data_IF_041232853767
#
_entry.id   IF_041232853767
#
_cell.length_a   1.000
_cell.length_b   1.000
_cell.length_c   1.000
_cell.angle_alpha   90.00
_cell.angle_beta   90.00
_cell.angle_gamma   90.00
#
_symmetry.space_group_name_H-M   'P 1'
#
loop_
_entity.id
_entity.type
_entity.pdbx_description
1 polymer ?
#
# COMPACT_ATOMS: atom_id res chain seq x y z
N UNK A 1 -3.71 56.55 26.91
CA UNK A 1 -3.07 55.85 25.53
C UNK A 1 -2.28 54.96 26.54
N UNK A 2 -2.53 53.57 26.12
CA UNK A 2 -2.39 52.69 27.33
C UNK A 2 -0.89 52.18 27.15
N UNK A 3 -0.21 52.18 27.81
CA UNK A 3 1.54 51.62 28.25
C UNK A 3 1.57 50.43 27.71
N UNK A 4 0.05 49.26 27.44
CA UNK A 4 0.61 48.08 26.56
C UNK A 4 0.91 47.75 25.36
N UNK A 5 0.45 49.24 24.51
CA UNK A 5 0.11 49.68 22.86
C UNK A 5 1.58 50.08 23.12
N UNK A 6 2.54 51.00 23.71
CA UNK A 6 3.45 51.19 23.68
C UNK A 6 5.07 50.48 23.71
N UNK A 7 4.68 49.32 24.47
CA UNK A 7 5.57 48.33 24.76
C UNK A 7 5.17 47.25 23.78
N UNK A 8 4.55 46.93 23.09
CA UNK A 8 3.72 46.02 21.98
C UNK A 8 4.56 46.43 20.79
N UNK A 9 4.35 47.64 20.63
CA UNK A 9 5.23 48.56 19.82
C UNK A 9 6.87 48.35 19.57
N UNK A 10 7.35 48.74 20.75
CA UNK A 10 8.74 48.72 20.92
C UNK A 10 9.32 47.60 20.65
N UNK A 11 8.73 46.19 20.46
CA UNK A 11 9.78 45.27 20.23
C UNK A 11 9.35 44.55 19.02
N UNK A 12 8.02 44.96 18.10
CA UNK A 12 7.75 44.44 17.01
C UNK A 12 8.07 45.59 16.15
N UNK A 13 7.50 47.19 16.61
CA UNK A 13 7.85 48.20 15.78
C UNK A 13 9.29 48.43 15.58
N UNK A 14 10.52 47.51 16.53
CA UNK A 14 11.85 48.16 16.35
C UNK A 14 11.98 46.97 14.75
N UNK A 15 11.73 45.29 14.90
CA UNK A 15 11.72 44.58 14.55
C UNK A 15 11.65 44.72 13.16
N UNK A 16 9.93 45.26 12.39
CA UNK A 16 9.91 45.72 11.68
C UNK A 16 10.86 46.77 10.81
N UNK A 17 11.00 48.21 11.54
CA UNK A 17 11.37 49.28 11.12
C UNK A 17 13.41 48.89 10.75
N UNK A 18 13.37 47.78 11.62
CA UNK A 18 15.10 46.85 11.09
C UNK A 18 14.94 46.18 10.12
N UNK A 19 13.70 45.30 9.58
CA UNK A 19 13.93 44.85 8.60
C UNK A 19 13.37 45.36 7.27
N UNK A 20 12.56 46.76 7.54
CA UNK A 20 12.51 47.64 6.26
C UNK A 20 13.55 48.38 5.79
N UNK A 21 14.25 49.30 6.37
CA UNK A 21 15.62 49.69 6.31
C UNK A 21 16.66 48.36 5.80
N UNK A 22 16.55 47.52 6.55
CA UNK A 22 17.70 46.26 5.73
C UNK A 22 17.02 45.85 4.52
N UNK A 23 15.70 45.92 4.07
CA UNK A 23 15.10 45.50 2.45
C UNK A 23 15.64 46.65 2.01
N UNK A 24 15.43 47.99 2.61
CA UNK A 24 15.91 49.21 1.61
C UNK A 24 17.59 49.54 1.15
N UNK A 25 17.84 49.04 2.01
CA UNK A 25 19.27 48.95 2.37
C UNK A 25 20.25 47.98 1.14
N UNK A 26 19.29 46.82 1.22
CA UNK A 26 20.08 45.41 0.01
C UNK A 26 19.33 46.04 -1.32
N UNK A 27 18.25 46.62 -1.09
CA UNK A 27 18.00 47.07 -2.69
C UNK A 27 18.53 48.30 -3.25
N UNK A 28 18.64 49.01 -1.98
CA UNK A 28 19.48 50.53 -3.00
C UNK A 28 21.63 50.03 -3.36
N UNK A 29 21.65 48.79 -2.51
CA UNK A 29 23.05 48.35 -2.71
C UNK A 29 23.01 47.35 -4.10
N UNK A 30 21.80 46.45 -4.48
CA UNK A 30 21.59 45.72 -5.65
C UNK A 30 21.07 47.15 -6.74
N UNK A 31 21.11 48.22 -6.50
CA UNK A 31 20.80 49.06 -7.72
C UNK A 31 21.73 49.62 -8.08
N UNK A 32 22.84 49.98 -7.00
CA UNK A 32 23.99 50.72 -7.03
C UNK A 32 25.02 50.41 -8.25
N UNK A 33 25.60 51.99 -9.02
CA UNK A 33 26.33 51.09 -10.16
C UNK A 33 27.42 50.43 -10.03
N UNK A 34 28.43 50.18 -8.98
CA UNK A 34 28.99 49.40 -8.47
C UNK A 34 29.09 47.88 -8.53
N UNK A 35 27.56 47.81 -7.65
CA UNK A 35 27.38 46.60 -7.78
C UNK A 35 26.72 45.61 -9.46
N UNK A 36 26.22 46.71 -10.11
CA UNK A 36 25.87 46.55 -11.55
C UNK A 36 27.17 45.97 -12.46
N UNK A 37 28.25 46.79 -12.24
CA UNK A 37 29.17 46.29 -12.90
C UNK A 37 30.11 45.14 -12.47
N UNK A 38 30.22 45.05 -10.83
CA UNK A 38 29.92 43.53 -10.44
C UNK A 38 29.67 42.50 -10.91
N UNK A 39 28.17 42.60 -11.16
CA UNK A 39 27.13 41.59 -11.51
C UNK A 39 27.63 41.50 -12.97
N UNK A 40 27.85 42.58 -14.03
CA UNK A 40 28.14 42.65 -15.22
C UNK A 40 29.22 41.58 -15.55
N UNK A 41 30.52 41.62 -14.62
CA UNK A 41 31.50 40.88 -15.10
C UNK A 41 31.33 39.76 -15.49
N UNK A 42 31.86 39.25 -16.53
CA UNK A 42 31.99 37.75 -17.19
C UNK A 42 31.86 36.55 -15.97
N UNK A 43 33.00 36.53 -14.79
CA UNK A 43 33.46 35.86 -14.42
C UNK A 43 32.40 36.10 -13.13
N UNK A 44 31.98 37.25 -12.91
CA UNK A 44 30.49 37.05 -11.36
C UNK A 44 29.50 35.90 -12.34
N UNK A 45 29.42 36.86 -13.12
CA UNK A 45 27.49 36.09 -13.41
C UNK A 45 28.15 34.31 -14.22
N UNK A 46 29.10 34.09 -14.43
CA UNK A 46 29.29 32.78 -14.58
C UNK A 46 29.03 31.85 -13.36
N UNK A 47 29.89 32.22 -11.84
CA UNK A 47 29.79 31.55 -10.98
C UNK A 47 28.27 32.02 -10.30
N UNK A 48 27.58 33.10 -10.36
CA UNK A 48 25.85 32.94 -10.13
C UNK A 48 25.34 32.33 -10.54
N UNK A 49 25.58 32.07 -12.24
CA UNK A 49 24.56 30.79 -12.80
C UNK A 49 24.99 29.51 -12.10
N UNK A 50 26.16 29.50 -12.21
CA UNK A 50 26.96 28.35 -11.62
C UNK A 50 25.84 27.42 -10.26
N UNK A 51 25.79 28.69 -9.38
CA UNK A 51 25.35 28.02 -8.41
C UNK A 51 23.65 28.09 -8.29
N UNK A 52 23.17 28.98 -9.36
CA UNK A 52 21.31 29.32 -9.49
C UNK A 52 21.00 27.88 -9.89
N UNK A 53 21.72 27.29 -10.70
CA UNK A 53 21.68 25.61 -11.53
C UNK A 53 21.75 24.92 -10.48
N UNK A 54 22.95 24.92 -9.40
CA UNK A 54 22.77 24.27 -8.09
C UNK A 54 21.83 23.80 -7.48
N UNK A 55 21.57 25.29 -7.23
CA UNK A 55 20.40 25.37 -5.97
C UNK A 55 19.00 24.87 -6.91
N UNK A 56 18.66 25.12 -7.86
CA UNK A 56 18.16 24.55 -8.89
C UNK A 56 17.07 23.09 -9.08
N UNK A 57 19.05 22.36 -9.77
CA UNK A 57 18.99 20.87 -9.48
C UNK A 57 18.94 20.52 -7.72
N UNK A 58 19.25 21.12 -6.49
CA UNK A 58 19.10 20.68 -5.98
C UNK A 58 17.71 20.67 -4.79
N UNK A 59 16.89 21.69 -5.20
CA UNK A 59 15.57 21.80 -5.09
C UNK A 59 14.63 21.07 -5.72
N UNK A 60 15.12 20.88 -7.27
CA UNK A 60 14.01 19.78 -7.89
C UNK A 60 14.44 18.44 -7.69
N UNK A 61 16.11 17.99 -7.03
CA UNK A 61 16.04 16.53 -6.40
C UNK A 61 15.19 16.48 -5.22
N UNK A 62 15.08 17.77 -3.91
CA UNK A 62 14.05 17.27 -2.76
C UNK A 62 13.04 17.33 -2.88
N UNK A 63 12.51 17.95 -3.78
CA UNK A 63 10.93 18.00 -4.24
C UNK A 63 10.57 16.81 -4.83
N UNK A 64 11.19 16.40 -5.81
CA UNK A 64 11.17 14.96 -6.06
C UNK A 64 11.13 13.84 -5.27
N UNK A 65 12.08 14.23 -4.38
CA UNK A 65 12.55 12.66 -3.75
C UNK A 65 10.92 13.14 -2.19
N UNK A 66 10.75 14.11 -1.84
CA UNK A 66 9.38 13.97 -1.07
C UNK A 66 8.16 14.04 -1.70
N UNK A 67 8.39 14.28 -2.88
CA UNK A 67 6.61 13.54 -3.95
C UNK A 67 6.65 11.97 -3.82
N UNK A 68 8.04 11.63 -4.15
CA UNK A 68 8.23 10.03 -4.05
C UNK A 68 7.86 9.38 -2.99
N UNK A 69 8.33 9.72 -1.77
CA UNK A 69 8.20 9.31 -0.27
C UNK A 69 6.02 9.54 -0.04
N UNK A 70 6.01 10.83 -0.50
CA UNK A 70 4.72 11.53 0.02
C UNK A 70 3.32 9.23 -1.24
N UNK A 71 3.74 9.70 -2.23
CA UNK A 71 2.81 8.69 -3.08
C UNK A 71 3.68 7.52 -2.80
N UNK A 72 4.22 7.31 -2.33
CA UNK A 72 4.98 5.59 -1.66
C UNK A 72 3.86 5.53 -0.48
N UNK A 73 3.61 6.22 0.42
CA UNK A 73 2.63 6.49 1.59
C UNK A 73 1.59 6.17 1.36
N UNK A 74 0.94 7.01 0.38
CA UNK A 74 -0.51 7.12 0.13
C UNK A 74 -0.66 5.80 -0.94
N UNK A 75 0.31 4.89 -1.52
CA UNK A 75 -0.09 3.76 -2.17
C UNK A 75 0.02 2.51 -0.69
N UNK A 76 0.66 2.68 -0.06
CA UNK A 76 0.73 2.08 1.37
C UNK A 76 -0.73 2.17 1.46
N UNK A 77 -0.46 3.59 2.09
CA UNK A 77 -2.05 3.64 3.14
C UNK A 77 -3.40 2.78 2.00
N UNK A 78 -3.61 2.63 0.52
CA UNK A 78 -4.35 2.49 0.15
C UNK A 78 -4.67 0.54 -0.07
N UNK A 79 -3.34 0.43 -0.39
CA UNK A 79 -3.26 -1.09 0.21
C UNK A 79 -4.01 -1.95 1.56
N UNK A 80 -3.35 -1.08 2.71
CA UNK A 80 -3.66 -1.12 3.55
C UNK A 80 -5.35 -1.56 3.71
N UNK A 81 -5.94 -0.19 3.44
CA UNK A 81 -7.61 -0.24 3.02
C UNK A 81 -8.32 -1.48 2.22
N UNK A 82 -7.22 -2.22 0.96
CA UNK A 82 -7.83 -3.21 0.25
C UNK A 82 -7.35 -4.37 1.34
N UNK A 83 -6.33 -4.13 1.75
CA UNK A 83 -6.00 -5.59 2.28
C UNK A 83 -7.08 -5.58 3.40
N UNK A 84 -7.64 -4.92 4.18
CA UNK A 84 -8.42 -5.20 5.33
C UNK A 84 -9.63 -5.44 4.59
N UNK A 85 -10.32 -5.08 3.25
CA UNK A 85 -11.31 -5.40 2.63
C UNK A 85 -10.93 -6.79 2.26
N UNK A 86 -10.09 -7.39 1.84
CA UNK A 86 -10.04 -8.81 1.25
C UNK A 86 -9.52 -9.97 2.00
N UNK A 87 -9.18 -9.28 2.95
CA UNK A 87 -8.26 -10.60 4.39
C UNK A 87 -9.56 -11.75 4.73
N UNK A 88 -10.90 -10.87 4.89
CA UNK A 88 -11.80 -11.82 5.71
C UNK A 88 -12.47 -12.72 4.50
N UNK A 89 -12.38 -12.66 3.11
CA UNK A 89 -12.65 -12.98 1.77
C UNK A 89 -11.40 -13.69 1.46
N UNK A 90 -10.30 -13.57 1.56
CA UNK A 90 -9.41 -14.55 1.23
C UNK A 90 -9.16 -15.53 2.42
N UNK A 91 -9.58 -15.13 3.34
CA UNK A 91 -9.53 -16.13 4.84
C UNK A 91 -10.29 -17.45 4.82
N UNK A 92 -11.89 -17.08 4.17
CA UNK A 92 -12.82 -17.71 4.31
C UNK A 92 -12.85 -18.78 3.20
N UNK A 93 -11.79 -18.26 2.09
CA UNK A 93 -11.63 -19.10 1.33
C UNK A 93 -10.51 -20.03 1.32
N UNK A 94 -9.31 -19.45 1.55
CA UNK A 94 -8.25 -20.32 1.91
C UNK A 94 -8.66 -21.51 3.02
N UNK A 95 -9.59 -21.34 4.09
CA UNK A 95 -9.92 -22.25 4.85
C UNK A 95 -10.44 -23.18 4.43
N UNK A 96 -11.95 -22.61 3.28
CA UNK A 96 -13.18 -23.66 2.68
C UNK A 96 -11.96 -24.52 1.95
N UNK A 97 -11.13 -24.44 1.20
CA UNK A 97 -10.09 -24.97 0.46
C UNK A 97 -9.22 -26.06 0.84
N UNK A 98 -8.59 -25.27 2.24
CA UNK A 98 -8.03 -26.28 2.86
C UNK A 98 -8.87 -27.32 3.81
N UNK A 99 -10.35 -26.74 4.02
CA UNK A 99 -10.95 -28.03 4.44
C UNK A 99 -11.33 -29.01 3.73
N UNK A 100 -11.49 -28.82 2.53
CA UNK A 100 -12.03 -29.48 1.18
C UNK A 100 -10.88 -30.39 0.84
N UNK A 101 -9.98 -30.00 0.90
CA UNK A 101 -8.81 -30.77 0.64
C UNK A 101 -8.39 -31.88 1.58
N UNK A 102 -8.53 -31.30 2.77
CA UNK A 102 -8.02 -32.08 4.24
C UNK A 102 -9.20 -33.41 4.20
N UNK A 103 -10.09 -33.20 3.61
CA UNK A 103 -11.26 -34.30 3.59
C UNK A 103 -11.54 -35.12 2.66
N UNK A 104 -10.76 -34.62 1.46
CA UNK A 104 -10.27 -35.92 0.47
C UNK A 104 -10.02 -37.24 0.32
N UNK A 105 -9.31 -37.33 1.34
CA UNK A 105 -8.59 -38.93 1.36
C UNK A 105 -9.62 -39.77 2.17
N UNK A 106 -10.73 -38.91 2.88
CA UNK A 106 -11.71 -40.08 3.67
C UNK A 106 -13.39 -39.83 2.61
N UNK A 107 -12.67 -39.60 1.60
CA UNK A 107 -14.20 -39.92 0.88
C UNK A 107 -14.05 -41.59 0.06
N UNK A 108 -14.75 -42.65 0.79
CA UNK A 108 -15.19 -43.77 0.13
C UNK A 108 -15.78 -43.75 -1.01
N UNK A 109 -15.82 -45.16 -1.63
CA UNK A 109 -16.56 -45.41 -3.07
C UNK A 109 -17.59 -45.10 -3.10
N UNK A 110 -18.46 -45.40 -1.97
CA UNK A 110 -20.16 -44.85 -1.75
C UNK A 110 -20.24 -43.41 -2.18
N UNK A 111 -19.18 -42.76 -1.71
CA UNK A 111 -19.34 -41.10 -1.65
C UNK A 111 -17.98 -40.67 -2.95
N UNK A 112 -18.54 -40.68 -3.68
CA UNK A 112 -17.67 -40.11 -4.66
C UNK A 112 -16.64 -39.05 -4.54
N UNK A 113 -15.31 -38.74 -4.37
CA UNK A 113 -14.88 -37.30 -3.67
C UNK A 113 -14.88 -36.00 -4.53
N UNK A 114 -15.30 -36.54 -6.02
CA UNK A 114 -15.00 -35.00 -6.95
C UNK A 114 -16.52 -34.58 -6.49
N UNK A 115 -17.73 -35.35 -6.96
CA UNK A 115 -18.72 -34.16 -7.09
C UNK A 115 -18.95 -33.74 -5.44
N UNK A 116 -18.66 -34.18 -4.42
CA UNK A 116 -18.52 -33.76 -2.87
C UNK A 116 -17.85 -32.52 -2.90
N UNK A 117 -16.09 -32.88 -3.70
CA UNK A 117 -15.59 -31.86 -3.48
C UNK A 117 -16.25 -30.44 -4.31
N UNK A 118 -16.98 -30.68 -5.42
CA UNK A 118 -17.66 -29.85 -5.91
C UNK A 118 -18.45 -29.09 -5.36
N UNK A 119 -19.24 -30.12 -5.10
CA UNK A 119 -20.81 -29.00 -4.10
C UNK A 119 -20.05 -28.51 -3.05
N UNK A 120 -18.96 -28.92 -2.57
CA UNK A 120 -18.69 -27.64 -1.15
C UNK A 120 -17.80 -26.30 -1.80
N UNK A 121 -17.15 -26.73 -2.81
CA UNK A 121 -16.73 -25.79 -3.39
C UNK A 121 -17.63 -25.04 -4.44
N UNK A 122 -18.86 -25.24 -4.60
CA UNK A 122 -19.62 -24.61 -5.25
C UNK A 122 -20.66 -23.71 -4.41
N UNK A 123 -20.27 -22.17 -4.85
CA UNK A 123 -20.63 -21.78 -3.81
C UNK A 123 -19.66 -20.60 -2.90
N UNK A 124 -18.28 -21.12 -3.24
CA UNK A 124 -17.14 -20.35 -2.38
C UNK A 124 -16.31 -19.52 -3.93
N UNK A 125 -16.90 -19.48 -4.68
CA UNK A 125 -15.86 -18.46 -5.76
C UNK A 125 -15.92 -16.90 -5.23
N UNK A 126 -14.74 -16.78 -5.10
CA UNK A 126 -14.04 -15.52 -4.68
C UNK A 126 -14.05 -14.63 -6.05
N UNK A 127 -14.86 -13.60 -5.76
CA UNK A 127 -14.79 -12.30 -6.50
C UNK A 127 -13.98 -11.68 -6.17
N UNK A 128 -12.05 -11.71 -6.32
CA UNK A 128 -11.59 -10.63 -6.00
C UNK A 128 -11.35 -10.17 -7.91
N UNK A 129 -10.98 -9.29 -7.90
CA UNK A 129 -11.02 -8.53 -8.94
C UNK A 129 -9.35 -8.39 -9.44
N UNK A 130 -9.00 -8.13 -10.54
CA UNK A 130 -7.36 -8.21 -11.00
C UNK A 130 -6.61 -6.44 -10.21
N UNK A 131 -7.84 -5.82 -10.52
CA UNK A 131 -7.95 -4.37 -10.12
C UNK A 131 -7.52 -4.08 -8.24
N UNK A 132 -8.81 -4.74 -7.67
CA UNK A 132 -7.70 -5.00 -6.15
C UNK A 132 -6.92 -5.97 -5.94
N UNK A 133 -6.50 -6.42 -6.97
CA UNK A 133 -5.52 -7.46 -6.76
C UNK A 133 -3.47 -6.16 -6.89
N UNK A 134 -3.82 -5.30 -8.19
CA UNK A 134 -3.12 -4.33 -8.21
C UNK A 134 -2.63 -3.35 -6.51
N UNK A 135 -3.78 -3.06 -6.23
CA UNK A 135 -3.77 -2.06 -5.07
C UNK A 135 -2.71 -2.94 -4.05
N UNK A 136 -2.35 -4.39 -4.12
CA UNK A 136 -1.89 -5.17 -2.99
C UNK A 136 -0.42 -5.28 -3.42
N UNK A 137 0.34 -4.56 -4.69
CA UNK A 137 1.37 -5.12 -5.28
C UNK A 137 2.12 -4.17 -4.27
N UNK A 138 2.01 -2.99 -3.71
CA UNK A 138 3.29 -2.64 -2.92
C UNK A 138 3.33 -3.59 -1.27
N UNK A 139 2.35 -4.41 -1.13
CA UNK A 139 3.14 -4.93 0.41
C UNK A 139 3.76 -5.53 0.21
N UNK A 140 4.42 -5.80 1.38
CA UNK A 140 5.59 -6.85 1.33
C UNK A 140 5.78 -8.44 0.98
N UNK A 141 6.37 -9.25 0.56
CA UNK A 141 6.35 -10.91 0.46
C UNK A 141 5.67 -11.23 -0.42
N UNK A 142 5.45 -9.89 -1.52
CA UNK A 142 4.60 -10.27 -2.98
C UNK A 142 3.45 -10.45 -2.42
N UNK A 143 2.34 -10.18 -1.57
CA UNK A 143 1.34 -11.09 -1.23
C UNK A 143 0.37 -10.88 -2.43
N UNK A 144 0.19 -9.84 -3.15
CA UNK A 144 -1.35 -9.82 -4.47
C UNK A 144 -0.23 -10.86 -5.35
N UNK A 145 0.83 -11.24 -5.40
CA UNK A 145 1.03 -12.42 -6.25
C UNK A 145 1.12 -13.83 -5.88
N UNK A 146 0.80 -13.93 -4.69
CA UNK A 146 0.43 -15.18 -4.10
C UNK A 146 -0.78 -14.97 -3.55
N UNK A 147 -1.38 -14.50 -3.49
CA UNK A 147 -3.14 -14.51 -4.11
C UNK A 147 -3.68 -14.65 -5.43
N UNK A 148 -2.79 -14.15 -6.24
CA UNK A 148 -3.20 -14.39 -7.66
C UNK A 148 -2.33 -15.82 -7.95
N UNK A 149 -2.10 -16.17 -7.90
CA UNK A 149 -1.34 -17.96 -8.08
C UNK A 149 -1.81 -18.76 -7.26
N UNK A 150 -2.49 -18.27 -5.91
CA UNK A 150 -3.55 -19.14 -5.45
C UNK A 150 -4.54 -19.37 -5.51
N UNK A 151 -5.50 -18.47 -5.95
CA UNK A 151 -6.70 -18.19 -6.89
C UNK A 151 -6.68 -18.85 -8.45
N UNK A 152 -5.55 -18.53 -9.33
CA UNK A 152 -5.25 -18.77 -10.81
C UNK A 152 -5.10 -20.80 -9.92
N UNK A 153 -4.41 -21.31 -9.22
CA UNK A 153 -4.17 -23.23 -8.90
C UNK A 153 -5.62 -23.38 -8.47
N UNK A 154 -6.61 -22.28 -8.21
CA UNK A 154 -7.84 -23.05 -7.32
C UNK A 154 -8.74 -23.09 -8.24
N UNK A 155 -8.53 -22.11 -8.87
CA UNK A 155 -9.57 -22.27 -10.16
C UNK A 155 -9.78 -23.36 -11.36
N UNK A 156 -8.19 -23.43 -11.60
CA UNK A 156 -7.84 -24.68 -12.19
C UNK A 156 -8.40 -25.55 -12.12
N UNK A 157 -8.24 -25.96 -10.78
CA UNK A 157 -8.79 -27.51 -10.15
C UNK A 157 -10.28 -27.46 -10.22
N UNK A 158 -10.82 -26.34 -9.91
CA UNK A 158 -12.43 -26.27 -9.90
C UNK A 158 -12.92 -26.78 -11.18
N UNK A 159 -12.43 -26.00 -12.12
CA UNK A 159 -12.88 -26.06 -13.72
C UNK A 159 -12.15 -27.51 -14.06
N UNK A 160 -11.16 -28.75 -13.45
CA UNK A 160 -11.06 -29.68 -13.74
C UNK A 160 -12.28 -30.72 -12.98
N UNK A 161 -12.55 -30.18 -12.01
CA UNK A 161 -13.66 -30.61 -10.90
C UNK A 161 -14.83 -30.89 -12.23
N UNK A 162 -15.01 -29.52 -12.72
CA UNK A 162 -16.41 -29.65 -13.24
C UNK A 162 -16.79 -30.14 -14.61
N UNK A 163 -15.63 -30.53 -15.52
CA UNK A 163 -15.67 -30.62 -16.68
C UNK A 163 -15.81 -32.48 -16.36
N UNK A 164 -15.60 -33.10 -15.33
CA UNK A 164 -15.70 -34.36 -15.11
C UNK A 164 -17.21 -34.70 -15.10
N UNK A 165 -17.94 -35.48 -15.97
CA UNK A 165 -19.22 -35.63 -15.96
C UNK A 165 -19.87 -36.97 -15.43
N UNK A 166 -18.66 -38.20 -14.93
CA UNK A 166 -18.62 -39.08 -14.99
C UNK A 166 -18.37 -39.18 -13.80
N UNK A 167 -18.53 -39.79 -12.33
CA UNK A 167 -17.72 -40.19 -10.93
C UNK A 167 -17.32 -41.54 -10.70
N UNK A 168 -17.84 -42.21 -11.85
CA UNK A 168 -17.82 -43.56 -11.49
C UNK A 168 -16.30 -44.49 -11.86
N UNK A 169 -15.71 -44.01 -13.33
CA UNK A 169 -14.62 -44.66 -12.99
C UNK A 169 -12.89 -43.63 -13.34
N UNK A 170 -13.01 -42.50 -12.13
CA UNK A 170 -11.70 -42.14 -11.51
C UNK A 170 -11.00 -42.46 -10.23
N UNK A 171 -9.95 -43.00 -10.54
CA UNK A 171 -8.98 -43.58 -9.16
C UNK A 171 -8.86 -42.62 -8.22
N UNK A 172 -9.07 -42.90 -7.25
CA UNK A 172 -8.54 -41.89 -5.80
C UNK A 172 -7.56 -41.44 -6.45
N UNK A 173 -6.13 -42.13 -6.66
CA UNK A 173 -5.03 -41.33 -6.96
C UNK A 173 -5.79 -39.65 -7.51
N UNK A 174 -6.73 -39.39 -8.86
CA UNK A 174 -6.75 -38.33 -9.31
C UNK A 174 -7.24 -37.02 -8.36
N UNK A 175 -8.23 -37.55 -7.52
CA UNK A 175 -8.68 -36.77 -6.41
C UNK A 175 -7.90 -36.43 -5.30
N UNK A 176 -6.98 -37.58 -4.55
CA UNK A 176 -5.44 -36.69 -3.99
C UNK A 176 -5.27 -35.76 -4.83
N UNK A 177 -4.55 -35.93 -5.75
CA UNK A 177 -3.62 -35.00 -6.62
C UNK A 177 -4.53 -33.40 -6.88
N UNK A 178 -5.68 -33.22 -7.12
CA UNK A 178 -6.91 -32.20 -6.74
C UNK A 178 -6.77 -31.81 -5.81
N UNK A 179 -6.88 -32.52 -4.88
CA UNK A 179 -6.47 -32.10 -3.15
C UNK A 179 -5.16 -31.51 -2.60
N UNK A 180 -4.18 -31.90 -3.41
CA UNK A 180 -2.70 -31.34 -3.23
C UNK A 180 -2.76 -30.07 -3.52
N UNK A 181 -3.28 -30.26 -4.65
CA UNK A 181 -3.40 -28.76 -5.48
C UNK A 181 -4.22 -27.52 -4.64
N UNK A 182 -5.68 -27.69 -4.47
CA UNK A 182 -6.34 -27.24 -3.72
C UNK A 182 -5.53 -27.12 -2.10
N UNK A 183 -4.57 -27.52 -1.61
CA UNK A 183 -4.15 -26.82 -0.46
C UNK A 183 -3.35 -26.30 -0.87
N UNK A 184 -2.35 -26.63 -1.61
CA UNK A 184 -1.33 -25.71 -2.33
C UNK A 184 -1.64 -24.20 -2.55
N UNK A 185 -2.87 -24.33 -3.02
CA UNK A 185 -3.71 -22.76 -3.37
C UNK A 185 -3.99 -22.43 -1.56
N UNK A 186 -4.59 -23.05 -0.73
CA UNK A 186 -4.41 -22.92 -0.04
C UNK A 186 -3.78 -21.99 0.94
N UNK A 187 -2.86 -22.42 1.32
CA UNK A 187 -1.24 -22.18 1.76
C UNK A 187 -0.91 -20.98 1.18
N UNK A 188 -1.13 -20.71 0.08
CA UNK A 188 -0.64 -19.40 -0.35
C UNK A 188 -1.69 -18.12 -0.80
N UNK A 189 -2.85 -18.68 -0.19
CA UNK A 189 -3.77 -17.45 0.21
C UNK A 189 -3.68 -17.24 2.08
N UNK A 190 -3.50 -17.99 2.44
CA UNK A 190 -3.55 -18.04 4.04
C UNK A 190 -2.34 -17.05 4.23
N UNK A 191 -1.15 -17.65 3.94
CA UNK A 191 0.05 -16.85 4.27
C UNK A 191 -0.18 -15.33 3.75
N UNK A 192 -0.65 -15.11 2.43
CA UNK A 192 -0.70 -13.71 1.60
C UNK A 192 -1.80 -13.07 2.35
N UNK A 193 -2.96 -13.48 3.43
CA UNK A 193 -3.66 -13.17 4.00
C UNK A 193 -3.16 -12.39 5.48
N UNK A 194 -2.45 -13.67 5.91
CA UNK A 194 -1.22 -12.74 7.39
C UNK A 194 -0.72 -11.92 7.31
N UNK A 195 -0.06 -11.56 5.74
CA UNK A 195 0.39 -10.18 5.74
C UNK A 195 -0.52 -9.33 5.24
N UNK A 196 -1.86 -9.50 5.22
CA UNK A 196 -2.72 -8.38 4.41
C UNK A 196 -3.16 -8.04 5.93
N UNK A 197 -3.38 -9.01 6.95
CA UNK A 197 -3.97 -8.99 8.47
C UNK A 197 -2.80 -7.67 9.06
N UNK A 198 -1.30 -7.96 9.02
CA UNK A 198 -0.15 -7.40 9.65
C UNK A 198 -0.10 -6.05 9.32
N UNK A 199 -0.38 -5.63 7.90
CA UNK A 199 -0.21 -4.15 7.31
C UNK A 199 -1.74 -3.85 7.88
N UNK A 200 -3.00 -4.43 7.80
CA UNK A 200 -4.60 -3.98 8.03
C UNK A 200 -4.32 -3.36 9.42
N UNK A 201 -3.75 -4.07 10.66
CA UNK A 201 -3.48 -3.93 12.12
C UNK A 201 -2.75 -2.97 12.26
N UNK A 202 -1.53 -2.58 11.56
CA UNK A 202 -0.72 -1.23 11.62
C UNK A 202 -1.62 0.16 11.48
N UNK A 203 -2.51 -0.21 10.42
CA UNK A 203 -3.03 0.91 9.59
C UNK A 203 -4.59 1.24 10.98
N UNK A 204 -5.03 0.58 11.08
CA UNK A 204 -6.50 0.34 12.06
C UNK A 204 -5.89 -0.79 13.03
N UNK A 205 -5.24 0.05 14.15
CA UNK A 205 -5.13 -0.68 15.38
C UNK A 205 -6.97 -0.90 16.43
N UNK A 206 -6.70 -1.94 16.91
CA UNK A 206 -7.98 -2.47 17.39
C UNK A 206 -8.68 -1.27 18.27
N UNK A 207 -9.73 -1.10 18.53
CA UNK A 207 -9.97 -0.11 19.59
C UNK A 207 -9.64 0.47 21.10
N UNK A 208 -9.29 1.08 21.19
CA UNK A 208 -8.89 0.87 22.72
C UNK A 208 -9.73 1.12 24.30
N UNK A 209 -9.98 0.63 25.13
CA UNK A 209 -11.01 0.28 26.30
C UNK A 209 -11.40 1.87 26.11
N UNK A 210 -11.05 2.80 25.81
CA UNK A 210 -11.31 3.85 26.17
C UNK A 210 -12.12 5.10 24.82
N UNK A 211 -11.60 4.16 24.07
CA UNK A 211 -12.24 4.42 22.65
C UNK A 211 -13.69 3.89 22.38
N UNK A 212 -13.87 2.19 23.07
CA UNK A 212 -14.93 1.84 22.98
C UNK A 212 -16.04 1.77 24.56
N UNK A 213 -15.64 2.30 25.12
CA UNK A 213 -16.37 2.80 26.86
C UNK A 213 -15.89 4.15 27.68
N UNK A 214 -15.48 4.76 26.74
CA UNK A 214 -15.20 6.16 27.00
C UNK A 214 -14.12 6.12 28.79
N UNK A 215 -14.13 7.20 28.70
CA UNK A 215 -13.73 7.76 29.73
C UNK A 215 -13.94 7.49 31.14
N UNK A 216 -13.37 6.09 31.80
CA UNK A 216 -14.42 5.33 33.16
C UNK A 216 -13.78 6.48 34.47
#
# INVERSE_FOLDING_TARGET
MNESIRKWFDWRGWTVALSAVAIVVTLAAILSPPFREFIAHPTTAAWAAAIATFLAAAIALLVASGEARRRKRDRIAMAALYAAHLTPKLHRFGQKLRTVSAAAPFYDDDDPALPRMHEELDGVGIDVSLEQLMHLVPLERQAAHRIARGLAIANMALEEISRIAEPRAQSQHYSLQLAGQLSAAADLIIVATETCEQLAAKFARAPSGEELYGDL
#
